data_IF_614628306570
#
_entry.id   IF_614628306570
#
_cell.length_a   1.000
_cell.length_b   1.000
_cell.length_c   1.000
_cell.angle_alpha   90.00
_cell.angle_beta   90.00
_cell.angle_gamma   90.00
#
_symmetry.space_group_name_H-M   'P 1'
#
loop_
_entity.id
_entity.type
_entity.pdbx_description
1 polymer ?
#
# COMPACT_ATOMS: atom_id res chain seq x y z
N UNK A 1 -105.71 35.92 56.17
CA UNK A 1 -105.13 36.26 54.63
C UNK A 1 -105.38 35.08 53.46
N UNK A 2 -105.43 35.89 52.35
CA UNK A 2 -105.86 34.51 51.06
C UNK A 2 -105.29 33.62 51.62
N UNK A 3 -105.79 32.39 50.72
CA UNK A 3 -107.19 32.32 50.15
C UNK A 3 -106.29 31.33 48.35
N UNK A 4 -106.90 30.08 48.08
CA UNK A 4 -107.07 29.24 47.03
C UNK A 4 -106.55 29.42 46.26
N UNK A 5 -106.42 27.79 45.08
CA UNK A 5 -107.31 26.52 45.05
C UNK A 5 -106.69 25.57 43.95
N UNK A 6 -107.01 24.42 43.90
CA UNK A 6 -106.89 23.85 43.63
C UNK A 6 -106.41 23.28 42.35
N UNK A 7 -106.15 22.43 41.50
CA UNK A 7 -106.61 20.98 41.49
C UNK A 7 -105.67 19.98 40.81
N UNK A 8 -105.70 18.34 40.40
CA UNK A 8 -106.04 17.47 39.82
C UNK A 8 -105.02 17.17 38.45
N UNK A 9 -104.11 16.32 38.20
CA UNK A 9 -104.62 15.36 37.32
C UNK A 9 -103.38 14.42 36.94
N UNK A 10 -103.22 13.07 37.26
CA UNK A 10 -103.33 11.78 36.04
C UNK A 10 -101.71 11.59 35.23
N UNK A 11 -101.66 10.56 35.16
CA UNK A 11 -100.85 10.19 34.05
C UNK A 11 -100.07 8.78 34.52
N UNK A 12 -100.28 7.39 34.59
CA UNK A 12 -99.47 6.46 34.13
C UNK A 12 -98.65 5.99 32.98
N UNK A 13 -97.51 5.28 32.85
CA UNK A 13 -96.83 4.96 31.81
C UNK A 13 -96.08 3.72 32.04
N UNK A 14 -95.72 2.55 30.97
CA UNK A 14 -96.20 1.53 30.89
C UNK A 14 -94.78 1.22 31.18
N UNK A 15 -94.25 -0.32 30.94
CA UNK A 15 -93.09 -0.75 31.64
C UNK A 15 -93.47 -1.70 29.59
N UNK A 16 -91.91 -1.38 28.92
CA UNK A 16 -92.09 -2.03 27.10
C UNK A 16 -90.43 -2.49 26.89
N UNK A 17 -90.52 -3.91 27.13
CA UNK A 17 -89.07 -4.82 26.25
C UNK A 17 -87.98 -3.85 26.05
N UNK A 18 -86.62 -4.75 26.16
CA UNK A 18 -85.56 -4.53 26.29
C UNK A 18 -84.84 -6.19 25.40
N UNK A 19 -85.05 -6.72 24.48
CA UNK A 19 -84.09 -7.93 24.27
C UNK A 19 -83.18 -7.67 24.05
N UNK A 20 -81.89 -8.33 24.36
CA UNK A 20 -80.60 -8.61 24.47
C UNK A 20 -79.83 -9.20 23.43
N UNK A 21 -79.53 -9.16 22.31
CA UNK A 21 -79.01 -10.25 21.53
C UNK A 21 -77.16 -9.97 22.00
N UNK A 22 -76.89 -10.92 22.19
CA UNK A 22 -75.41 -11.70 22.44
C UNK A 22 -74.51 -11.39 21.33
N UNK A 23 -73.94 -10.92 20.63
CA UNK A 23 -72.80 -10.69 19.66
C UNK A 23 -71.76 -11.30 20.67
N UNK A 24 -71.61 -12.88 19.51
CA UNK A 24 -70.12 -13.54 20.28
C UNK A 24 -69.07 -13.47 18.90
N UNK A 25 -68.18 -11.54 19.18
CA UNK A 25 -67.29 -11.70 18.56
C UNK A 25 -66.14 -12.01 19.02
N UNK A 26 -65.88 -13.52 17.86
CA UNK A 26 -64.25 -14.25 17.61
C UNK A 26 -63.45 -13.34 17.55
N UNK A 27 -62.72 -12.92 18.30
CA UNK A 27 -61.27 -12.21 18.04
C UNK A 27 -60.41 -12.99 17.53
N UNK A 28 -60.56 -13.37 16.31
CA UNK A 28 -58.78 -13.95 15.52
C UNK A 28 -57.63 -12.40 15.70
N UNK A 29 -57.13 -13.40 16.42
CA UNK A 29 -55.44 -12.28 16.66
C UNK A 29 -55.02 -12.30 15.30
N UNK A 30 -54.96 -11.39 14.29
CA UNK A 30 -54.10 -11.15 13.84
C UNK A 30 -52.69 -10.98 14.07
N UNK A 31 -52.03 -12.42 13.63
CA UNK A 31 -50.57 -12.31 14.00
C UNK A 31 -50.28 -11.91 12.68
N UNK A 32 -49.68 -10.43 12.55
CA UNK A 32 -48.92 -9.89 12.02
C UNK A 32 -47.19 -10.04 12.36
N UNK A 33 -46.59 -10.78 11.77
CA UNK A 33 -44.96 -10.43 12.09
C UNK A 33 -44.31 -9.73 10.76
N UNK A 34 -43.23 -8.87 11.44
CA UNK A 34 -42.24 -8.31 10.39
C UNK A 34 -40.82 -8.54 11.14
N UNK A 35 -39.88 -9.07 10.00
CA UNK A 35 -38.92 -9.81 10.01
C UNK A 35 -37.66 -8.48 9.84
N UNK A 36 -37.25 -8.19 10.75
CA UNK A 36 -35.91 -7.46 10.05
C UNK A 36 -34.45 -8.16 10.11
N UNK A 37 -33.66 -8.36 9.51
CA UNK A 37 -32.49 -8.87 9.40
C UNK A 37 -31.35 -8.34 8.80
N UNK A 38 -30.73 -6.98 10.02
CA UNK A 38 -29.85 -5.87 9.62
C UNK A 38 -28.34 -7.00 9.33
N UNK A 39 -27.46 -7.17 8.39
CA UNK A 39 -26.10 -8.07 8.01
C UNK A 39 -25.55 -7.02 7.74
N UNK A 40 -24.05 -7.34 8.27
CA UNK A 40 -22.61 -6.44 8.31
C UNK A 40 -21.23 -7.69 8.52
N UNK A 41 -21.05 -7.02 7.26
CA UNK A 41 -20.17 -8.41 7.26
C UNK A 41 -18.76 -7.13 6.65
N UNK A 42 -17.73 -7.14 7.28
CA UNK A 42 -16.39 -6.62 7.01
C UNK A 42 -15.34 -7.85 6.68
N UNK A 43 -15.05 -7.80 5.03
CA UNK A 43 -14.35 -8.73 4.51
C UNK A 43 -12.72 -8.60 5.12
N UNK A 44 -12.26 -9.51 4.61
CA UNK A 44 -10.75 -9.70 4.63
C UNK A 44 -9.79 -8.20 3.49
N UNK A 45 -9.59 -7.26 3.46
CA UNK A 45 -8.86 -6.58 3.29
C UNK A 45 -7.30 -5.91 2.94
N UNK A 46 -7.03 -5.54 2.09
CA UNK A 46 -5.36 -4.75 1.86
C UNK A 46 -5.63 -3.83 1.19
N UNK A 47 -5.02 -2.60 1.21
CA UNK A 47 -5.38 -1.21 0.46
C UNK A 47 -3.33 -1.14 0.28
N UNK A 48 -3.26 -1.02 -1.18
CA UNK A 48 -1.98 -1.00 -1.66
C UNK A 48 -1.83 0.60 -1.91
N UNK A 49 -1.46 1.65 -1.08
CA UNK A 49 -1.36 2.98 -2.02
C UNK A 49 0.12 3.71 -2.03
N UNK A 50 0.49 4.25 -3.39
CA UNK A 50 1.71 4.57 -3.83
C UNK A 50 1.93 6.46 -4.93
N UNK A 51 1.82 5.79 -5.64
CA UNK A 51 2.24 7.06 -6.93
C UNK A 51 1.43 6.70 -7.89
N UNK A 52 0.64 7.44 -8.99
CA UNK A 52 -0.52 6.79 -9.80
C UNK A 52 0.80 7.24 -11.33
N UNK A 53 1.54 7.19 -11.55
CA UNK A 53 2.66 7.57 -12.22
C UNK A 53 3.99 7.99 -12.36
N UNK A 54 4.86 7.94 -12.92
CA UNK A 54 6.42 8.47 -12.69
C UNK A 54 6.09 9.62 -12.67
N UNK A 55 7.48 10.59 -12.13
CA UNK A 55 7.42 12.33 -12.20
C UNK A 55 7.70 13.01 -13.67
N UNK A 56 7.91 11.94 -14.52
CA UNK A 56 8.31 12.42 -15.94
C UNK A 56 6.73 12.44 -16.74
N UNK A 57 5.71 11.78 -16.00
CA UNK A 57 4.54 11.61 -16.49
C UNK A 57 3.46 12.42 -15.69
N UNK A 58 4.24 13.41 -14.91
CA UNK A 58 3.14 14.14 -13.63
C UNK A 58 2.88 13.30 -13.25
N UNK A 59 3.02 12.32 -12.75
CA UNK A 59 1.86 11.36 -12.06
C UNK A 59 2.06 11.89 -10.37
N UNK A 60 0.61 11.89 -10.04
CA UNK A 60 0.67 12.23 -8.24
C UNK A 60 0.28 10.84 -7.06
N UNK A 61 0.88 11.53 -6.40
CA UNK A 61 0.98 11.02 -5.20
C UNK A 61 0.46 11.58 -3.76
N UNK A 62 0.31 10.50 -2.53
CA UNK A 62 -0.45 9.33 -2.82
C UNK A 62 -1.58 8.95 -3.45
N UNK A 63 -1.84 8.01 -4.03
CA UNK A 63 -3.09 7.14 -4.45
C UNK A 63 -3.21 5.66 -4.10
N UNK A 64 -4.04 5.72 -4.08
CA UNK A 64 -4.50 4.28 -3.48
C UNK A 64 -4.99 3.44 -5.15
N UNK A 65 -4.18 2.46 -5.31
CA UNK A 65 -4.40 1.64 -6.43
C UNK A 65 -4.72 0.48 -6.34
N UNK A 66 -5.10 -0.37 -5.37
CA UNK A 66 -5.68 -1.70 -5.06
C UNK A 66 -5.83 -1.59 -4.01
N UNK A 67 -7.17 -2.45 -4.33
CA UNK A 67 -8.50 -3.04 -2.88
C UNK A 67 -8.09 -4.22 -3.12
N UNK A 68 -7.76 -5.06 -2.55
CA UNK A 68 -7.62 -6.49 -2.46
C UNK A 68 -8.42 -6.84 -1.84
N UNK A 69 -9.42 -7.64 -2.25
CA UNK A 69 -10.03 -8.63 -1.30
C UNK A 69 -9.66 -10.23 -1.24
N UNK A 70 -9.14 -11.18 -0.20
CA UNK A 70 -9.01 -12.07 0.12
C UNK A 70 -9.93 -12.79 1.06
N UNK A 71 -10.98 -12.46 0.85
CA UNK A 71 -12.48 -13.47 1.03
C UNK A 71 -12.08 -14.70 0.46
N UNK A 72 -12.28 -15.62 0.88
CA UNK A 72 -12.55 -17.27 0.18
C UNK A 72 -11.35 -17.34 -0.86
N UNK A 73 -9.83 -16.23 -0.96
CA UNK A 73 -8.97 -16.75 -1.67
C UNK A 73 -7.99 -17.79 -1.02
N UNK A 74 -7.57 -18.67 -1.90
CA UNK A 74 -6.87 -20.02 -1.28
C UNK A 74 -5.32 -19.22 -1.27
N UNK A 75 -4.67 -19.75 -0.08
CA UNK A 75 -3.45 -19.19 0.12
C UNK A 75 -2.58 -19.84 -0.73
N UNK A 76 -1.36 -18.35 -0.91
CA UNK A 76 -0.42 -18.51 -2.24
C UNK A 76 -1.23 -18.17 -3.32
N UNK A 77 -2.52 -17.81 -3.53
CA UNK A 77 -3.10 -17.15 -4.88
C UNK A 77 -3.30 -15.21 -4.55
N UNK A 78 -3.43 -15.03 -5.49
CA UNK A 78 -3.29 -13.41 -5.81
C UNK A 78 -4.88 -13.47 -5.39
N UNK A 79 -4.98 -11.84 -4.26
CA UNK A 79 -6.31 -11.17 -4.47
C UNK A 79 -7.36 -11.06 -5.22
N UNK A 80 -8.30 -10.73 -5.22
CA UNK A 80 -9.52 -9.99 -6.36
C UNK A 80 -9.17 -8.79 -5.66
N UNK A 81 -8.65 -8.15 -6.67
CA UNK A 81 -8.17 -6.84 -6.99
C UNK A 81 -9.38 -5.80 -7.41
N UNK A 82 -10.06 -4.29 -6.90
CA UNK A 82 -11.28 -4.15 -7.11
C UNK A 82 -10.86 -2.45 -8.12
N UNK A 83 -9.66 -2.39 -8.07
CA UNK A 83 -9.00 -0.93 -8.76
C UNK A 83 -8.45 -1.34 -9.96
N UNK A 84 -8.38 -1.51 -11.51
CA UNK A 84 -7.75 -2.10 -12.53
C UNK A 84 -6.48 -0.98 -12.43
N UNK A 85 -5.86 -0.43 -11.91
CA UNK A 85 -4.54 0.59 -12.31
C UNK A 85 -3.62 0.41 -11.08
N UNK A 86 -2.80 -0.10 -12.42
CA UNK A 86 -1.88 -0.69 -11.07
C UNK A 86 -0.98 1.19 -10.64
N UNK A 87 -0.27 0.69 -9.19
CA UNK A 87 0.62 2.37 -8.69
C UNK A 87 1.76 2.31 -9.25
N UNK A 88 2.72 3.47 -9.52
CA UNK A 88 4.21 3.33 -9.47
C UNK A 88 4.60 3.66 -7.85
N UNK A 89 5.82 3.04 -7.42
CA UNK A 89 6.77 3.39 -6.39
C UNK A 89 6.73 4.83 -6.17
N UNK A 90 7.38 5.28 -4.53
CA UNK A 90 7.51 6.79 -4.52
C UNK A 90 8.76 6.75 -3.75
N UNK A 91 9.35 7.85 -3.65
CA UNK A 91 10.55 8.08 -2.87
C UNK A 91 9.38 8.83 -1.80
N UNK A 92 10.19 8.84 -0.43
CA UNK A 92 9.03 9.49 1.03
C UNK A 92 9.60 10.64 0.76
N UNK A 93 8.14 11.64 1.25
CA UNK A 93 7.29 11.21 1.76
C UNK A 93 5.91 10.45 0.94
N UNK A 94 5.84 11.26 -0.51
CA UNK A 94 5.51 10.53 -1.59
C UNK A 94 5.00 11.30 -2.58
N UNK A 95 6.78 11.34 -3.04
CA UNK A 95 6.90 11.99 -4.20
C UNK A 95 7.06 10.44 -5.51
N UNK A 96 6.17 10.66 -6.43
CA UNK A 96 7.00 10.02 -7.69
C UNK A 96 7.94 9.91 -7.95
N UNK A 97 8.21 8.43 -8.06
CA UNK A 97 10.11 8.31 -8.27
C UNK A 97 9.84 9.02 -10.04
N UNK A 98 11.23 9.10 -10.60
CA UNK A 98 11.15 8.77 -12.21
C UNK A 98 12.11 7.25 -12.56
N UNK A 99 11.31 6.73 -13.40
CA UNK A 99 11.27 5.63 -14.34
C UNK A 99 12.90 5.67 -14.30
N UNK A 100 13.84 6.67 -14.32
CA UNK A 100 15.26 6.04 -14.73
C UNK A 100 15.31 6.45 -16.19
N UNK A 101 14.31 6.77 -17.15
CA UNK A 101 14.74 6.63 -18.43
C UNK A 101 14.91 8.25 -19.17
N UNK A 102 14.74 9.09 -18.36
CA UNK A 102 15.04 10.45 -18.74
C UNK A 102 16.38 11.37 -18.40
N UNK A 103 17.17 10.02 -17.53
CA UNK A 103 18.36 10.85 -17.41
C UNK A 103 19.43 9.78 -16.40
N UNK A 104 20.57 10.44 -16.62
CA UNK A 104 21.37 9.76 -15.96
C UNK A 104 21.19 9.60 -13.71
N UNK A 105 21.99 8.88 -13.32
CA UNK A 105 22.18 8.83 -11.87
C UNK A 105 23.07 9.27 -11.68
N UNK A 106 23.26 10.37 -10.32
CA UNK A 106 24.19 10.77 -9.58
C UNK A 106 25.94 9.94 -8.94
N UNK A 107 26.99 10.58 -9.33
CA UNK A 107 28.26 9.51 -8.76
C UNK A 107 28.21 10.50 -7.58
N UNK A 108 28.69 8.68 -6.73
CA UNK A 108 29.80 9.33 -5.35
C UNK A 108 31.09 9.21 -5.98
N UNK A 109 31.50 10.35 -5.52
CA UNK A 109 33.27 10.45 -5.57
C UNK A 109 33.96 9.95 -4.25
N UNK A 110 34.65 9.11 -3.92
CA UNK A 110 35.15 8.38 -3.07
C UNK A 110 36.78 8.54 -3.03
N UNK A 111 37.70 8.69 -1.59
CA UNK A 111 39.01 9.07 -1.72
C UNK A 111 39.70 9.78 -2.35
N UNK A 112 38.78 11.07 -2.43
CA UNK A 112 39.43 12.31 -3.15
C UNK A 112 39.87 13.38 -1.76
N UNK A 113 40.91 13.93 -2.19
CA UNK A 113 41.94 14.47 -0.95
C UNK A 113 41.21 16.11 -1.05
N UNK A 114 40.02 16.48 -1.57
CA UNK A 114 39.37 17.42 -0.81
C UNK A 114 38.09 17.62 -2.15
N UNK A 115 37.21 18.72 -1.36
CA UNK A 115 35.84 18.68 -2.78
C UNK A 115 35.30 17.33 -2.99
N UNK A 116 34.45 17.76 -3.96
CA UNK A 116 33.89 16.22 -4.42
C UNK A 116 32.19 16.39 -4.43
N UNK A 117 31.59 17.45 -3.78
CA UNK A 117 30.53 17.83 -3.00
C UNK A 117 29.31 18.25 -3.93
N UNK A 118 28.81 16.84 -4.28
CA UNK A 118 27.07 16.58 -5.34
C UNK A 118 26.33 17.81 -4.59
N UNK A 119 25.84 18.65 -5.49
CA UNK A 119 24.97 19.74 -4.97
C UNK A 119 23.65 19.41 -5.79
N UNK A 120 22.33 18.93 -5.53
CA UNK A 120 21.14 18.27 -5.60
C UNK A 120 20.40 19.73 -5.56
N UNK A 121 19.95 20.11 -6.63
CA UNK A 121 18.74 21.47 -6.88
C UNK A 121 17.44 21.67 -7.96
N UNK A 122 16.51 21.31 -7.54
CA UNK A 122 15.95 20.22 -6.95
C UNK A 122 15.59 19.11 -7.75
N UNK A 123 15.65 17.39 -7.49
CA UNK A 123 14.75 16.52 -7.32
C UNK A 123 15.61 14.89 -7.83
N UNK A 124 14.45 14.06 -7.37
CA UNK A 124 14.49 12.69 -7.81
C UNK A 124 15.75 11.76 -8.02
N UNK A 125 16.64 12.08 -6.95
CA UNK A 125 17.58 11.37 -7.31
C UNK A 125 18.67 10.78 -8.08
N UNK A 126 18.12 11.67 -9.52
CA UNK A 126 18.69 11.26 -10.91
C UNK A 126 19.56 12.80 -11.26
N UNK A 127 20.20 12.65 -12.14
CA UNK A 127 20.92 13.32 -12.51
C UNK A 127 20.09 14.90 -13.78
N UNK A 128 20.03 15.99 -13.47
CA UNK A 128 19.37 16.82 -14.21
C UNK A 128 20.21 18.03 -14.10
N UNK A 129 20.02 19.31 -15.40
CA UNK A 129 20.59 20.25 -15.57
C UNK A 129 20.93 21.43 -14.21
N UNK A 130 20.49 21.22 -13.50
CA UNK A 130 20.53 21.95 -12.35
C UNK A 130 21.31 21.33 -11.05
N UNK A 131 21.71 20.41 -11.44
CA UNK A 131 22.37 19.70 -10.22
C UNK A 131 23.99 19.92 -10.71
N UNK A 132 25.24 20.07 -9.75
CA UNK A 132 26.57 20.30 -9.98
C UNK A 132 27.42 19.36 -8.79
N UNK A 133 28.85 19.31 -9.41
CA UNK A 133 29.49 19.09 -8.69
C UNK A 133 30.55 19.95 -7.98
N UNK A 134 31.02 20.18 -7.11
CA UNK A 134 32.35 21.18 -6.88
C UNK A 134 33.41 20.05 -7.22
N UNK A 135 34.45 21.20 -8.08
CA UNK A 135 35.82 20.34 -7.85
C UNK A 135 36.49 19.64 -7.18
N UNK A 136 37.09 18.62 -6.90
CA UNK A 136 37.52 17.74 -6.15
C UNK A 136 39.18 17.33 -6.15
N UNK A 137 39.99 16.78 -5.53
CA UNK A 137 41.17 16.61 -5.63
C UNK A 137 41.56 15.28 -5.92
N UNK A 138 42.07 14.61 -6.81
CA UNK A 138 42.63 13.29 -7.03
C UNK A 138 43.87 12.78 -6.58
N UNK A 139 43.73 11.73 -5.99
CA UNK A 139 45.25 10.67 -5.80
C UNK A 139 45.01 8.91 -6.08
N UNK A 140 45.69 8.37 -5.55
CA UNK A 140 45.61 6.62 -6.23
C UNK A 140 44.51 6.08 -5.12
N UNK A 141 43.82 6.85 -4.33
CA UNK A 141 42.46 5.85 -3.98
C UNK A 141 40.88 6.79 -4.11
N UNK A 142 41.22 7.38 -4.81
CA UNK A 142 40.48 8.11 -5.35
C UNK A 142 39.79 7.54 -6.20
N UNK A 143 38.11 7.56 -6.59
CA UNK A 143 37.16 6.57 -7.05
C UNK A 143 35.94 7.39 -7.17
N UNK A 144 35.11 6.48 -8.33
CA UNK A 144 33.81 6.74 -8.30
C UNK A 144 32.82 5.46 -8.20
N UNK A 145 31.53 5.62 -7.80
CA UNK A 145 30.55 5.03 -7.94
C UNK A 145 29.70 5.27 -8.10
N UNK A 146 28.45 4.77 -9.34
CA UNK A 146 27.52 5.27 -9.35
C UNK A 146 26.32 4.94 -8.64
N UNK A 147 25.72 6.15 -7.91
CA UNK A 147 24.97 5.72 -6.40
C UNK A 147 25.57 6.30 -5.44
N UNK A 148 27.08 5.24 -4.93
CA UNK A 148 27.70 5.30 -4.33
C UNK A 148 26.94 4.18 -2.99
N UNK A 149 27.34 4.64 -1.64
CA UNK A 149 26.08 4.78 -0.56
C UNK A 149 24.87 4.87 -0.99
N UNK A 150 24.37 6.14 -1.71
CA UNK A 150 23.08 5.33 -1.95
C UNK A 150 22.77 4.51 -3.02
N UNK A 151 21.63 4.24 -3.01
CA UNK A 151 20.43 2.97 -3.16
C UNK A 151 19.12 3.79 -3.99
N UNK A 152 18.80 2.71 -5.20
CA UNK A 152 17.67 3.35 -5.15
C UNK A 152 16.49 2.64 -4.57
N UNK A 153 15.72 3.66 -3.79
CA UNK A 153 14.85 3.58 -3.21
C UNK A 153 13.48 3.68 -3.47
N UNK A 154 12.24 2.15 -3.41
CA UNK A 154 10.97 2.52 -4.13
C UNK A 154 10.36 2.21 -3.04
N UNK A 155 9.26 2.99 -2.50
CA UNK A 155 8.10 2.76 -1.62
C UNK A 155 7.03 2.70 -2.36
N UNK A 156 6.07 1.68 -1.15
CA UNK A 156 5.01 1.33 -1.18
C UNK A 156 4.12 1.20 -0.04
N UNK A 157 3.06 1.21 0.17
CA UNK A 157 2.50 1.28 1.98
C UNK A 157 1.07 0.45 1.47
N UNK A 158 0.79 -0.38 2.45
CA UNK A 158 0.02 -1.27 2.56
C UNK A 158 -0.61 -1.21 3.74
N UNK A 159 -2.13 -1.02 4.00
CA UNK A 159 -3.03 -1.05 5.03
C UNK A 159 -4.05 -2.06 4.98
N UNK A 160 -4.10 -3.16 6.13
CA UNK A 160 -4.68 -4.51 6.23
C UNK A 160 -5.44 -4.35 7.50
N UNK A 161 -6.51 -5.04 6.98
CA UNK A 161 -7.00 -5.57 8.43
C UNK A 161 -7.26 -7.04 8.79
N UNK A 162 -6.64 -7.94 7.88
CA UNK A 162 -5.67 -8.53 7.58
C UNK A 162 -4.91 -9.23 7.54
N UNK A 163 -4.16 -10.31 7.53
CA UNK A 163 -2.39 -11.28 7.49
C UNK A 163 -2.88 -11.09 5.76
N UNK A 164 -1.55 -10.90 5.12
CA UNK A 164 -1.70 -10.79 3.89
C UNK A 164 0.59 -11.21 3.73
N UNK A 165 0.26 -11.85 2.44
CA UNK A 165 1.78 -11.73 1.79
C UNK A 165 2.18 -10.89 0.77
N UNK A 166 3.16 -10.59 0.37
CA UNK A 166 3.77 -10.09 -1.01
C UNK A 166 4.61 -10.78 -1.58
N UNK A 167 3.86 -11.24 -3.01
CA UNK A 167 5.01 -12.11 -4.28
C UNK A 167 5.45 -11.02 -4.93
N UNK A 168 6.60 -10.84 -5.91
CA UNK A 168 7.58 -9.92 -6.09
C UNK A 168 7.57 -11.05 -7.57
N UNK A 169 8.07 -10.11 -8.69
CA UNK A 169 8.54 -10.43 -10.17
C UNK A 169 9.47 -9.55 -10.59
N UNK A 170 10.40 -10.11 -11.22
CA UNK A 170 11.15 -9.41 -11.92
C UNK A 170 11.17 -9.56 -13.23
N UNK A 171 10.92 -8.75 -14.38
CA UNK A 171 10.34 -8.72 -15.99
C UNK A 171 10.97 -7.60 -16.68
N UNK A 172 10.85 -7.98 -17.92
CA UNK A 172 11.26 -6.41 -18.95
C UNK A 172 12.74 -5.91 -18.98
N UNK A 173 13.59 -7.12 -18.74
CA UNK A 173 15.17 -6.54 -18.67
C UNK A 173 15.35 -5.80 -20.26
N UNK A 174 15.91 -4.38 -19.40
CA UNK A 174 16.35 -3.59 -21.25
C UNK A 174 17.84 -3.40 -20.22
N UNK A 175 18.78 -3.69 -21.40
CA UNK A 175 20.23 -3.81 -21.36
C UNK A 175 20.28 -2.93 -22.91
N UNK A 176 21.89 -1.85 -22.78
CA UNK A 176 22.37 -1.07 -23.80
C UNK A 176 23.77 -0.89 -23.81
N UNK A 177 24.47 -0.61 -24.91
CA UNK A 177 25.59 0.16 -24.87
C UNK A 177 26.45 -1.29 -24.11
N UNK A 178 28.03 -0.59 -23.13
CA UNK A 178 28.15 -1.24 -22.78
C UNK A 178 27.30 -2.37 -21.76
N UNK A 179 26.96 -1.85 -21.59
CA UNK A 179 26.20 -2.91 -20.50
C UNK A 179 25.25 -3.93 -21.13
N UNK A 180 25.06 -4.48 -22.56
CA UNK A 180 24.63 -5.19 -23.00
C UNK A 180 24.79 -7.32 -23.03
N UNK A 181 26.12 -6.73 -21.53
CA UNK A 181 26.15 -8.53 -21.32
C UNK A 181 25.73 -8.42 -19.77
N UNK A 182 25.13 -7.40 -19.20
CA UNK A 182 24.22 -7.57 -17.86
C UNK A 182 23.42 -8.03 -17.46
N UNK A 183 22.73 -8.65 -16.38
CA UNK A 183 21.26 -9.68 -16.45
C UNK A 183 20.73 -9.42 -15.12
N UNK A 184 19.76 -9.78 -14.86
CA UNK A 184 19.09 -9.63 -13.49
C UNK A 184 20.12 -9.80 -12.16
N UNK A 185 21.12 -10.82 -12.29
CA UNK A 185 22.41 -10.61 -11.73
C UNK A 185 23.44 -9.42 -11.13
N UNK A 186 23.06 -8.73 -11.77
CA UNK A 186 23.73 -8.02 -11.94
C UNK A 186 23.24 -5.88 -11.20
N UNK A 187 21.77 -6.91 -10.69
CA UNK A 187 20.61 -5.63 -10.04
C UNK A 187 20.98 -6.29 -8.25
N UNK A 188 21.45 -5.74 -7.60
CA UNK A 188 21.13 -6.29 -5.87
C UNK A 188 19.58 -5.98 -5.31
N UNK A 189 19.25 -6.81 -4.46
CA UNK A 189 18.38 -6.62 -4.18
C UNK A 189 17.56 -6.73 -2.95
N UNK A 190 17.27 -5.43 -2.11
CA UNK A 190 16.68 -5.60 -0.89
C UNK A 190 15.43 -5.23 -0.68
N UNK A 191 14.98 -5.82 0.39
CA UNK A 191 13.27 -5.63 0.83
C UNK A 191 13.01 -5.14 2.07
N UNK A 192 12.88 -3.97 2.80
CA UNK A 192 12.19 -4.09 3.56
C UNK A 192 11.18 -3.31 4.58
N UNK A 193 10.78 -3.80 5.42
CA UNK A 193 8.89 -3.37 6.39
C UNK A 193 9.22 -2.39 7.15
N UNK A 194 8.56 -1.37 7.70
CA UNK A 194 8.85 -0.38 8.32
C UNK A 194 7.44 0.60 8.61
N UNK A 195 6.79 0.09 10.28
CA UNK A 195 5.98 0.62 10.93
C UNK A 195 6.37 1.46 12.39
N UNK A 196 6.91 2.90 12.41
CA UNK A 196 6.17 3.47 11.59
C UNK A 196 6.63 3.99 10.25
N UNK A 197 6.43 3.96 9.27
CA UNK A 197 7.00 4.74 8.24
C UNK A 197 7.82 5.70 8.14
N UNK A 198 7.06 6.61 8.74
CA UNK A 198 7.19 8.45 8.99
C UNK A 198 6.85 8.71 9.71
N UNK A 199 7.07 10.22 10.15
CA UNK A 199 6.06 10.98 11.41
C UNK A 199 4.75 11.34 10.47
N UNK A 200 3.88 10.48 9.86
CA UNK A 200 2.64 10.95 8.96
C UNK A 200 2.33 9.94 8.92
N UNK A 201 3.25 8.60 8.49
CA UNK A 201 2.48 7.33 8.02
C UNK A 201 2.93 5.81 9.18
N UNK A 202 1.76 5.24 9.45
CA UNK A 202 2.19 4.26 10.32
C UNK A 202 2.37 4.71 11.72
N UNK A 203 1.65 5.95 12.17
CA UNK A 203 2.02 6.36 13.59
C UNK A 203 0.42 5.40 14.22
N UNK A 204 -0.32 4.10 13.81
CA UNK A 204 -0.76 3.26 14.56
C UNK A 204 -0.69 2.56 14.05
N UNK A 205 -0.14 1.77 13.46
CA UNK A 205 0.32 0.39 12.45
C UNK A 205 1.00 -0.32 13.37
N UNK A 206 1.01 -1.44 13.26
CA UNK A 206 1.82 -2.83 13.52
C UNK A 206 2.68 -3.12 12.19
N UNK A 207 4.06 -3.68 12.82
CA UNK A 207 4.45 -4.48 11.91
C UNK A 207 3.63 -6.17 11.30
N UNK A 208 3.38 -6.18 10.46
CA UNK A 208 2.79 -7.36 9.68
C UNK A 208 3.40 -8.59 10.00
N UNK A 209 4.77 -8.34 10.14
CA UNK A 209 5.64 -9.68 9.88
C UNK A 209 5.08 -10.66 11.03
N UNK A 210 5.13 -10.40 12.02
CA UNK A 210 5.12 -10.66 13.14
C UNK A 210 3.92 -11.76 13.29
N UNK A 211 4.19 -13.18 13.60
CA UNK A 211 3.40 -14.32 13.24
C UNK A 211 3.90 -15.07 11.74
N UNK A 212 4.56 -14.20 11.03
CA UNK A 212 4.94 -15.05 9.53
C UNK A 212 6.48 -14.70 9.72
N UNK A 213 7.07 -15.21 8.76
CA UNK A 213 8.62 -15.08 8.46
C UNK A 213 9.07 -13.65 8.11
N UNK A 214 8.55 -12.49 7.64
CA UNK A 214 8.33 -11.38 7.18
C UNK A 214 9.31 -11.58 5.74
N UNK A 215 10.30 -10.62 5.92
CA UNK A 215 11.24 -10.76 4.36
C UNK A 215 11.63 -11.91 4.66
N UNK A 216 10.87 -12.34 3.36
CA UNK A 216 12.13 -13.97 2.84
C UNK A 216 13.44 -13.74 1.58
N UNK A 217 13.02 -12.88 0.65
CA UNK A 217 13.84 -12.57 -0.01
C UNK A 217 14.39 -11.05 -0.03
N UNK A 218 15.60 -10.65 -0.06
CA UNK A 218 16.14 -9.29 -0.22
C UNK A 218 16.41 -8.97 1.19
N UNK A 219 16.42 -9.88 2.43
CA UNK A 219 16.69 -9.67 4.23
C UNK A 219 17.85 -8.82 4.31
N UNK A 220 19.47 -10.55 4.00
CA UNK A 220 20.62 -10.14 3.74
C UNK A 220 21.10 -8.89 2.92
N UNK A 221 20.97 -7.66 3.19
CA UNK A 221 21.96 -6.68 2.63
C UNK A 221 22.62 -6.53 0.78
N UNK A 222 21.57 -7.11 0.02
CA UNK A 222 21.82 -7.61 -0.99
C UNK A 222 22.32 -8.50 -1.30
N UNK A 223 22.40 -9.48 -0.55
CA UNK A 223 22.96 -11.35 -1.05
C UNK A 223 21.42 -11.64 -2.15
N UNK A 224 20.56 -10.97 -2.47
CA UNK A 224 19.41 -11.43 -2.92
C UNK A 224 20.06 -10.30 -4.35
N UNK A 225 19.09 -10.53 -5.57
CA UNK A 225 19.33 -10.04 -6.77
C UNK A 225 18.26 -10.48 -7.56
N UNK A 226 18.34 -9.64 -8.45
CA UNK A 226 16.22 -9.75 -9.24
C UNK A 226 16.45 -10.74 -10.27
N UNK A 227 17.54 -11.91 -10.02
CA UNK A 227 17.10 -13.17 -10.53
C UNK A 227 16.88 -13.72 -9.48
N UNK A 228 16.81 -14.04 -8.71
CA UNK A 228 15.81 -14.55 -7.67
C UNK A 228 14.59 -14.15 -7.68
N UNK A 229 13.85 -13.34 -8.44
CA UNK A 229 12.41 -12.81 -8.71
C UNK A 229 12.32 -12.98 -10.17
N UNK A 230 13.10 -13.26 -10.91
CA UNK A 230 13.29 -14.16 -12.75
C UNK A 230 12.04 -14.98 -12.68
N UNK A 231 11.81 -16.08 -12.08
CA UNK A 231 11.07 -17.27 -12.36
C UNK A 231 9.40 -16.68 -12.12
N UNK A 232 9.40 -15.80 -12.23
CA UNK A 232 7.35 -15.81 -12.00
C UNK A 232 7.50 -15.04 -10.54
N UNK A 233 5.92 -15.02 -10.18
CA UNK A 233 5.54 -14.30 -8.87
C UNK A 233 6.33 -15.44 -7.85
N UNK A 234 7.25 -14.66 -7.08
CA UNK A 234 7.69 -15.58 -6.12
C UNK A 234 7.34 -14.56 -4.67
N UNK A 235 6.87 -15.29 -3.27
CA UNK A 235 6.83 -14.41 -2.25
C UNK A 235 8.55 -14.19 -1.83
N UNK A 236 8.05 -12.65 -1.73
CA UNK A 236 9.46 -11.95 -1.07
C UNK A 236 8.92 -11.56 0.20
N UNK A 237 7.70 -11.36 0.91
CA UNK A 237 7.13 -11.54 2.60
C UNK A 237 6.50 -12.66 2.92
N UNK A 238 6.35 -12.64 3.70
CA UNK A 238 4.98 -13.55 4.82
C UNK A 238 4.60 -13.04 5.97
N UNK A 239 3.47 -12.29 6.18
CA UNK A 239 2.87 -11.69 6.54
C UNK A 239 1.82 -12.30 7.79
N UNK A 240 2.09 -12.46 8.87
CA UNK A 240 1.27 -13.46 10.23
C UNK A 240 0.14 -12.30 10.78
N UNK A 241 0.30 -11.30 10.66
CA UNK A 241 -1.23 -10.33 10.84
C UNK A 241 -1.10 -8.98 10.18
N UNK A 242 -2.48 -8.13 10.20
CA UNK A 242 -3.14 -6.87 9.68
C UNK A 242 -2.04 -5.82 10.37
N UNK A 243 -1.91 -4.94 9.65
CA UNK A 243 -1.10 -3.77 9.67
C UNK A 243 -1.71 -2.68 10.61
N UNK A 244 -3.37 -2.53 10.40
CA UNK A 244 -3.32 -1.66 11.19
C UNK A 244 -4.33 -2.38 12.89
N UNK A 245 -3.68 -2.12 13.44
CA UNK A 245 -2.95 -1.84 15.10
C UNK A 245 -4.55 -1.60 15.90
N UNK A 246 -4.62 -0.15 15.48
CA UNK A 246 -5.69 0.68 16.32
C UNK A 246 -6.73 1.84 15.43
N UNK A 247 -7.29 1.91 15.85
CA UNK A 247 -8.56 2.90 15.40
C UNK A 247 -7.47 4.17 14.56
N UNK A 248 -7.55 4.58 13.26
CA UNK A 248 -7.13 5.46 12.71
C UNK A 248 -7.71 5.80 11.26
N UNK A 249 -6.70 6.46 10.17
CA UNK A 249 -6.70 7.02 8.90
C UNK A 249 -6.27 5.52 8.20
N UNK A 250 -6.38 5.71 6.81
CA UNK A 250 -5.23 4.64 5.95
C UNK A 250 -3.66 4.92 6.39
N UNK A 251 -3.12 6.02 6.17
CA UNK A 251 -2.03 6.47 6.07
C UNK A 251 -1.25 6.06 7.82
N UNK A 252 -2.16 5.88 8.78
CA UNK A 252 -1.82 6.33 9.93
C UNK A 252 -1.79 4.52 10.38
N UNK A 253 -2.51 4.14 9.52
CA UNK A 253 -2.61 2.25 9.87
C UNK A 253 -2.03 1.60 8.72
N UNK A 254 -1.09 2.35 8.27
CA UNK A 254 -0.22 1.89 6.87
C UNK A 254 1.23 1.69 8.00
N UNK A 255 2.00 -0.16 6.84
CA UNK A 255 3.27 -0.10 6.85
C UNK A 255 3.84 0.22 5.60
N UNK A 256 4.91 0.44 5.49
CA UNK A 256 5.41 0.88 4.55
C UNK A 256 6.57 -0.19 4.25
N UNK A 257 6.63 -0.50 2.64
CA UNK A 257 7.82 -1.59 2.09
C UNK A 257 8.22 -0.87 0.93
N UNK A 258 10.05 -1.41 1.35
CA UNK A 258 10.61 -0.18 0.64
C UNK A 258 11.70 -1.19 0.08
N UNK A 259 11.66 -1.15 -1.44
CA UNK A 259 12.41 -2.08 -2.25
C UNK A 259 14.00 -1.32 -2.38
N UNK A 260 14.63 -1.78 -2.21
CA UNK A 260 16.11 -0.92 -2.42
C UNK A 260 17.22 -2.15 -3.37
N UNK A 261 17.55 -1.16 -4.90
CA UNK A 261 18.26 -1.78 -5.74
C UNK A 261 19.61 -1.18 -6.24
N UNK A 262 20.59 -1.79 -6.44
CA UNK A 262 22.12 -1.06 -6.53
C UNK A 262 22.30 -2.29 -7.55
N UNK A 263 23.40 -1.30 -8.59
CA UNK A 263 24.17 -2.03 -9.61
C UNK A 263 24.88 -2.57 -8.77
N UNK A 264 25.52 -4.03 -9.60
CA UNK A 264 26.65 -4.83 -8.69
C UNK A 264 27.65 -5.02 -9.98
N UNK A 265 28.39 -4.64 -9.95
CA UNK A 265 29.86 -4.56 -10.94
C UNK A 265 30.39 -5.86 -10.35
N UNK A 266 30.98 -6.38 -11.26
CA UNK A 266 32.07 -7.37 -11.38
C UNK A 266 32.77 -7.73 -10.18
N UNK A 267 33.30 -8.50 -9.62
CA UNK A 267 33.63 -9.19 -8.95
C UNK A 267 34.64 -8.96 -7.03
N UNK A 268 35.13 -7.51 -7.36
CA UNK A 268 35.31 -6.61 -6.48
C UNK A 268 34.66 -6.36 -5.47
N UNK A 269 34.53 -7.10 -4.41
CA UNK A 269 33.81 -6.56 -3.38
C UNK A 269 33.96 -5.12 -2.97
N UNK A 270 33.15 -3.79 -3.11
CA UNK A 270 32.63 -2.47 -2.61
C UNK A 270 32.50 -1.32 -3.58
N UNK A 271 32.24 -1.67 -4.65
CA UNK A 271 32.23 -1.04 -6.06
C UNK A 271 30.72 -1.32 -6.72
N UNK A 272 30.13 -0.28 -7.38
CA UNK A 272 28.54 -1.18 -8.19
C UNK A 272 29.54 -0.63 -9.52
N UNK A 273 29.90 0.55 -9.44
CA UNK A 273 30.13 1.31 -10.88
C UNK A 273 32.00 0.80 -11.06
N UNK A 274 32.14 1.09 -11.83
CA UNK A 274 33.60 1.38 -12.33
C UNK A 274 33.88 1.95 -13.80
N UNK A 275 34.30 2.80 -13.94
CA UNK A 275 34.28 3.37 -15.33
C UNK A 275 35.11 2.14 -16.53
N UNK A 276 35.50 1.55 -16.34
CA UNK A 276 36.12 0.41 -17.68
C UNK A 276 34.36 -0.40 -17.98
N UNK A 277 33.56 -0.13 -17.34
CA UNK A 277 32.22 -1.17 -17.24
C UNK A 277 31.36 -0.11 -18.39
N UNK A 278 32.19 1.47 -18.82
CA UNK A 278 31.54 1.70 -19.87
C UNK A 278 30.06 2.84 -19.74
N UNK A 279 29.34 2.83 -20.32
CA UNK A 279 27.79 3.74 -20.58
C UNK A 279 26.74 2.62 -21.33
N UNK A 280 25.39 3.04 -20.36
CA UNK A 280 24.98 1.92 -20.94
C UNK A 280 23.58 1.86 -19.80
N UNK A 281 22.27 1.00 -20.33
CA UNK A 281 21.37 0.96 -19.74
C UNK A 281 21.03 -0.28 -19.19
N UNK A 282 21.15 -0.52 -17.24
CA UNK A 282 20.62 -1.71 -16.97
C UNK A 282 19.10 -1.39 -16.36
N UNK A 283 17.77 -1.90 -16.74
CA UNK A 283 16.63 -1.56 -16.46
C UNK A 283 15.94 -3.14 -16.41
N UNK A 284 15.02 -2.89 -14.87
CA UNK A 284 13.99 -4.34 -15.44
C UNK A 284 12.92 -3.85 -14.42
N UNK A 285 11.61 -4.19 -14.78
CA UNK A 285 10.40 -4.02 -14.17
C UNK A 285 10.81 -5.07 -12.87
N UNK A 286 9.83 -4.36 -11.37
CA UNK A 286 9.70 -5.44 -10.50
C UNK A 286 8.16 -4.91 -10.01
N UNK A 287 7.07 -5.90 -10.04
CA UNK A 287 6.16 -6.29 -9.98
C UNK A 287 5.70 -6.54 -8.53
N UNK A 288 4.86 -6.21 -7.58
CA UNK A 288 4.58 -6.38 -6.56
C UNK A 288 3.05 -6.48 -6.53
N UNK A 289 2.74 -8.23 -6.05
CA UNK A 289 1.52 -8.53 -5.76
C UNK A 289 1.03 -9.36 -4.45
N UNK A 290 -0.15 -8.43 -4.18
CA UNK A 290 -0.85 -9.04 -2.37
C UNK A 290 -1.14 -10.81 -2.88
N UNK A 291 -1.03 -11.12 -2.10
CA UNK A 291 -1.15 -12.84 -1.79
C UNK A 291 -2.22 -12.87 -0.34
N UNK A 292 -3.05 -13.84 -0.65
CA UNK A 292 -3.88 -14.77 0.38
C UNK A 292 -2.81 -15.27 1.50
N UNK A 293 -2.32 -15.52 2.54
CA UNK A 293 -1.32 -16.14 3.52
C UNK A 293 -1.63 -17.65 3.75
#
# INVERSE_FOLDING_TARGET
>A
MFGTARANQWGGLRVGFLGCILSASLFLQAKASVFDRPYFNATSVVIVFSGGDFIENNGAAPLAHDFVLLENVPSGSAGNDLIAQDGVPVNFPFDPISDGTSGGWPFQITGQTSGGAYINNPSFQMLDANDSYTPFGIDGSTDIDLLGSNVRFAWFFVTSNAAFDIYAEASNLTTSGDFSGLDFNNIGYQFIERAPASTTIGQRAQLASVGGAGVVIGRNAFGSTLNDLSSGQTKVYDGGRRTARVRGTIAQQATGFASVYRLRGSPVTGNNYDFSMGTGILSADVTYTIFAP
#
